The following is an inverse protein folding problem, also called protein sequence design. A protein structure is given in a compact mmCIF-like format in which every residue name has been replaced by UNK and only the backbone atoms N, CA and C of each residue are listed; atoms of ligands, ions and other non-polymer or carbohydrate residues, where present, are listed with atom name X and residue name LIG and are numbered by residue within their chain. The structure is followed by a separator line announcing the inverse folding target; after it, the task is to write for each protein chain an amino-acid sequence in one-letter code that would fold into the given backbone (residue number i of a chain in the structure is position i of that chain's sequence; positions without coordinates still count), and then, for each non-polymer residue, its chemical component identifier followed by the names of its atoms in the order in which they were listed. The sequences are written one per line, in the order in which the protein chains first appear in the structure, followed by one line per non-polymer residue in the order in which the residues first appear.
data_IF_363861954673
#
_entry.id   IF_363861954673
#
_cell.length_a   1.000
_cell.length_b   1.000
_cell.length_c   1.000
_cell.angle_alpha   90.00
_cell.angle_beta   90.00
_cell.angle_gamma   90.00
#
_symmetry.space_group_name_H-M   'P 1'
#
loop_
_entity.id
_entity.type
_entity.pdbx_description
1 polymer ?
2 water ?
#
# COMPACT_ATOMS: atom_id res chain seq x y z
N UNK A 30 16.96 -27.30 -4.05
CA UNK A 30 17.34 -26.72 -5.37
C UNK A 30 17.14 -25.20 -5.38
N UNK A 31 16.26 -24.69 -4.53
CA UNK A 31 16.01 -23.25 -4.51
C UNK A 31 17.16 -22.51 -3.87
N UNK A 32 17.66 -23.04 -2.77
CA UNK A 32 18.81 -22.42 -2.12
C UNK A 32 20.00 -22.46 -3.08
N UNK A 33 20.14 -23.58 -3.81
CA UNK A 33 21.26 -23.72 -4.74
C UNK A 33 21.20 -22.68 -5.83
N UNK A 34 20.02 -22.55 -6.41
CA UNK A 34 19.82 -21.56 -7.45
C UNK A 34 20.16 -20.15 -6.90
N UNK A 35 19.73 -19.82 -5.69
CA UNK A 35 20.06 -18.47 -5.20
C UNK A 35 21.56 -18.27 -5.06
N UNK A 36 22.27 -19.31 -4.65
CA UNK A 36 23.72 -19.18 -4.53
C UNK A 36 24.33 -18.99 -5.90
N UNK A 37 23.77 -19.68 -6.90
CA UNK A 37 24.30 -19.54 -8.24
C UNK A 37 23.99 -18.13 -8.75
N UNK A 38 22.81 -17.61 -8.41
CA UNK A 38 22.45 -16.26 -8.83
C UNK A 38 23.38 -15.21 -8.22
N UNK A 39 23.82 -15.43 -6.97
CA UNK A 39 24.77 -14.49 -6.35
C UNK A 39 26.10 -14.50 -7.11
N UNK A 40 26.57 -15.71 -7.43
CA UNK A 40 27.82 -15.83 -8.16
C UNK A 40 27.73 -15.16 -9.53
N UNK A 41 26.60 -15.34 -10.21
CA UNK A 41 26.41 -14.70 -11.51
C UNK A 41 26.51 -13.18 -11.32
N UNK A 42 25.81 -12.66 -10.32
CA UNK A 42 25.84 -11.23 -10.07
C UNK A 42 27.27 -10.73 -9.83
N UNK A 43 28.01 -11.45 -9.00
CA UNK A 43 29.37 -11.05 -8.68
C UNK A 43 30.33 -11.01 -9.86
N UNK A 44 30.28 -12.03 -10.71
CA UNK A 44 31.21 -12.06 -11.84
C UNK A 44 30.77 -11.24 -13.05
N UNK A 45 29.56 -10.69 -13.04
CA UNK A 45 29.12 -9.92 -14.18
C UNK A 45 29.70 -8.51 -14.19
N UNK A 46 29.98 -8.00 -13.01
CA UNK A 46 30.56 -6.66 -12.97
C UNK A 46 29.69 -5.54 -13.51
N UNK A 47 28.38 -5.64 -13.35
CA UNK A 47 27.50 -4.58 -13.81
C UNK A 47 27.72 -3.34 -12.97
N UNK A 48 27.80 -2.18 -13.61
CA UNK A 48 28.06 -0.96 -12.85
C UNK A 48 26.88 -0.49 -12.00
N UNK A 49 27.16 -0.02 -10.80
CA UNK A 49 26.13 0.52 -9.94
C UNK A 49 25.09 -0.40 -9.32
N UNK A 50 25.29 -1.72 -9.43
CA UNK A 50 24.36 -2.69 -8.86
C UNK A 50 25.12 -3.61 -7.95
N UNK A 51 24.52 -3.91 -6.80
CA UNK A 51 25.15 -4.81 -5.86
C UNK A 51 24.12 -5.43 -4.89
N UNK A 52 24.31 -6.68 -4.48
CA UNK A 52 23.41 -7.30 -3.51
C UNK A 52 23.96 -8.58 -2.92
N UNK A 53 23.67 -8.82 -1.65
CA UNK A 53 24.06 -10.06 -0.97
C UNK A 53 22.96 -10.44 0.02
N UNK A 54 22.88 -11.75 0.35
CA UNK A 54 21.91 -12.31 1.31
C UNK A 54 22.38 -11.89 2.71
N UNK A 55 21.50 -12.03 3.71
CA UNK A 55 21.93 -11.73 5.08
C UNK A 55 22.61 -13.04 5.50
N UNK A 56 23.57 -12.96 6.41
CA UNK A 56 24.29 -14.16 6.81
C UNK A 56 23.43 -15.24 7.42
N UNK A 57 22.34 -14.88 8.06
CA UNK A 57 21.56 -15.98 8.64
C UNK A 57 20.41 -16.49 7.78
N UNK A 58 20.18 -15.81 6.66
CA UNK A 58 19.01 -16.13 5.86
C UNK A 58 19.24 -15.94 4.38
N UNK A 59 19.44 -17.02 3.65
CA UNK A 59 19.67 -16.92 2.21
C UNK A 59 18.44 -16.38 1.44
N UNK A 60 17.29 -16.33 2.09
CA UNK A 60 16.09 -15.89 1.42
C UNK A 60 15.73 -14.42 1.65
N UNK A 61 16.67 -13.66 2.20
CA UNK A 61 16.42 -12.24 2.39
C UNK A 61 17.73 -11.59 2.02
N UNK A 62 17.69 -10.70 1.03
CA UNK A 62 18.89 -10.02 0.56
C UNK A 62 18.72 -8.50 0.72
N UNK A 63 19.84 -7.80 0.76
CA UNK A 63 19.83 -6.35 0.81
C UNK A 63 20.65 -5.93 -0.41
N UNK A 64 20.17 -4.97 -1.18
CA UNK A 64 20.92 -4.53 -2.34
C UNK A 64 21.05 -3.02 -2.43
N UNK A 65 21.95 -2.60 -3.30
CA UNK A 65 22.19 -1.17 -3.53
C UNK A 65 22.21 -0.88 -5.01
N UNK A 66 21.53 0.19 -5.38
CA UNK A 66 21.48 0.59 -6.76
C UNK A 66 21.90 2.06 -6.83
N UNK A 67 22.63 2.40 -7.90
CA UNK A 67 23.04 3.77 -8.16
C UNK A 67 22.33 4.13 -9.44
N UNK A 68 21.86 5.37 -9.57
CA UNK A 68 21.19 5.76 -10.80
C UNK A 68 22.11 5.64 -11.99
N UNK A 69 21.56 5.33 -13.17
CA UNK A 69 22.38 5.21 -14.37
C UNK A 69 22.94 6.56 -14.82
N UNK A 70 24.19 6.57 -15.32
CA UNK A 70 24.81 7.82 -15.78
C UNK A 70 23.97 8.47 -16.86
N UNK A 71 23.86 9.80 -16.83
CA UNK A 71 23.09 10.51 -17.81
C UNK A 71 21.63 10.74 -17.41
N UNK A 72 21.19 10.15 -16.31
CA UNK A 72 19.81 10.33 -15.85
C UNK A 72 19.76 11.26 -14.66
N UNK A 73 18.58 11.76 -14.30
CA UNK A 73 18.51 12.67 -13.18
C UNK A 73 18.83 11.96 -11.87
N UNK A 74 18.89 10.63 -11.90
CA UNK A 74 19.22 9.86 -10.68
C UNK A 74 20.71 9.55 -10.64
N UNK A 75 21.46 10.12 -11.58
CA UNK A 75 22.90 9.87 -11.62
C UNK A 75 23.48 10.40 -10.32
N UNK A 76 24.44 9.67 -9.77
CA UNK A 76 25.12 10.02 -8.53
C UNK A 76 24.32 9.81 -7.26
N UNK A 77 23.09 9.28 -7.37
CA UNK A 77 22.30 9.01 -6.16
C UNK A 77 22.25 7.49 -5.92
N UNK A 78 22.19 7.07 -4.67
CA UNK A 78 22.15 5.64 -4.41
C UNK A 78 21.02 5.26 -3.48
N UNK A 79 20.49 4.05 -3.68
CA UNK A 79 19.36 3.57 -2.88
C UNK A 79 19.55 2.12 -2.47
N UNK A 80 19.15 1.83 -1.24
CA UNK A 80 19.19 0.48 -0.68
C UNK A 80 17.81 -0.14 -0.84
N UNK A 81 17.77 -1.44 -1.11
CA UNK A 81 16.50 -2.14 -1.30
C UNK A 81 16.56 -3.47 -0.59
N UNK A 82 15.41 -3.98 -0.19
CA UNK A 82 15.38 -5.30 0.41
C UNK A 82 14.75 -6.23 -0.62
N UNK A 83 15.20 -7.48 -0.62
CA UNK A 83 14.64 -8.47 -1.54
C UNK A 83 14.31 -9.70 -0.72
N UNK A 84 13.05 -10.10 -0.74
CA UNK A 84 12.64 -11.27 0.05
C UNK A 84 12.06 -12.30 -0.86
N UNK A 85 12.54 -13.53 -0.75
CA UNK A 85 12.09 -14.63 -1.58
C UNK A 85 11.13 -15.50 -0.76
N UNK A 86 9.85 -15.42 -1.07
CA UNK A 86 8.84 -16.21 -0.34
C UNK A 86 8.87 -17.70 -0.67
N UNK A 87 8.13 -18.50 0.10
CA UNK A 87 8.08 -19.92 -0.15
C UNK A 87 7.65 -20.29 -1.59
N UNK A 88 6.79 -19.49 -2.22
CA UNK A 88 6.40 -19.84 -3.60
C UNK A 88 7.39 -19.49 -4.72
N UNK A 89 8.51 -18.88 -4.37
CA UNK A 89 9.52 -18.52 -5.37
C UNK A 89 10.20 -19.80 -5.90
N UNK A 90 10.62 -19.82 -7.18
CA UNK A 90 10.56 -18.80 -8.23
C UNK A 90 9.27 -18.72 -9.02
N UNK A 91 8.29 -19.54 -8.67
CA UNK A 91 7.02 -19.50 -9.39
C UNK A 91 6.37 -18.15 -9.06
N UNK A 92 6.46 -17.76 -7.80
CA UNK A 92 5.93 -16.46 -7.34
C UNK A 92 7.10 -15.47 -7.26
N UNK A 93 6.84 -14.22 -7.59
CA UNK A 93 7.92 -13.24 -7.57
C UNK A 93 8.41 -12.88 -6.19
N UNK A 94 9.66 -12.41 -6.08
CA UNK A 94 10.15 -12.02 -4.76
C UNK A 94 9.52 -10.67 -4.42
N UNK A 95 9.53 -10.29 -3.15
CA UNK A 95 9.01 -8.99 -2.76
C UNK A 95 10.23 -8.05 -2.69
N UNK A 96 10.17 -6.97 -3.48
CA UNK A 96 11.29 -6.01 -3.56
C UNK A 96 10.80 -4.61 -3.18
N UNK A 97 11.46 -3.99 -2.22
CA UNK A 97 11.07 -2.64 -1.80
C UNK A 97 12.27 -1.77 -1.53
N UNK A 98 12.11 -0.46 -1.74
CA UNK A 98 13.16 0.51 -1.45
C UNK A 98 13.23 0.71 0.07
N UNK A 99 14.44 0.72 0.63
CA UNK A 99 14.64 0.95 2.05
C UNK A 99 14.99 2.42 2.24
N UNK A 100 15.63 2.98 1.23
CA UNK A 100 16.03 4.39 1.22
C UNK A 100 14.85 5.11 0.59
N UNK A 101 14.38 6.22 1.21
CA UNK A 101 13.24 6.95 0.63
C UNK A 101 13.56 7.31 -0.81
N UNK A 102 12.64 7.02 -1.71
CA UNK A 102 12.83 7.29 -3.12
C UNK A 102 11.67 8.09 -3.72
N UNK A 103 11.98 9.28 -4.19
CA UNK A 103 10.96 10.13 -4.82
C UNK A 103 11.01 9.76 -6.29
N UNK A 104 9.93 9.21 -6.81
CA UNK A 104 9.91 8.72 -8.19
C UNK A 104 8.44 8.42 -8.55
N UNK A 105 8.04 8.61 -9.83
CA UNK A 105 6.64 8.33 -10.20
C UNK A 105 6.07 6.96 -9.81
N UNK A 106 6.92 5.91 -9.86
CA UNK A 106 6.47 4.56 -9.59
C UNK A 106 6.80 3.94 -8.24
N UNK A 107 7.12 4.76 -7.27
CA UNK A 107 7.43 4.24 -5.96
C UNK A 107 6.53 4.96 -4.97
N UNK A 108 6.02 4.24 -3.98
CA UNK A 108 5.16 4.89 -2.99
C UNK A 108 5.85 5.17 -1.67
N UNK A 109 5.07 5.59 -0.68
CA UNK A 109 5.65 5.94 0.61
C UNK A 109 6.21 4.76 1.41
N UNK A 110 5.79 3.55 1.06
CA UNK A 110 6.26 2.37 1.78
C UNK A 110 7.48 1.77 1.06
N UNK A 111 7.83 2.33 -0.09
CA UNK A 111 8.95 1.78 -0.81
C UNK A 111 8.46 0.73 -1.77
N UNK A 112 7.13 0.59 -1.91
CA UNK A 112 6.61 -0.38 -2.89
C UNK A 112 6.90 0.11 -4.31
N UNK A 113 7.13 -0.84 -5.21
CA UNK A 113 7.47 -0.49 -6.59
C UNK A 113 6.47 -0.99 -7.59
N UNK A 114 6.00 -0.12 -8.49
CA UNK A 114 5.10 -0.57 -9.52
C UNK A 114 5.95 -0.89 -10.76
N UNK A 115 6.21 -2.17 -10.98
CA UNK A 115 7.06 -2.61 -12.08
C UNK A 115 6.46 -3.94 -12.52
N UNK A 116 5.98 -3.97 -13.75
CA UNK A 116 5.34 -5.15 -14.29
C UNK A 116 6.05 -6.48 -14.04
N UNK A 117 7.36 -6.56 -14.29
CA UNK A 117 8.07 -7.83 -14.11
C UNK A 117 8.05 -8.32 -12.69
N UNK A 118 7.73 -7.45 -11.74
CA UNK A 118 7.66 -7.87 -10.35
C UNK A 118 6.26 -8.31 -9.99
N UNK A 119 5.31 -8.13 -10.90
CA UNK A 119 3.95 -8.52 -10.59
C UNK A 119 3.33 -9.44 -11.65
N UNK A 120 2.56 -8.86 -12.55
CA UNK A 120 1.89 -9.63 -13.58
C UNK A 120 2.82 -10.28 -14.60
N UNK A 121 3.96 -9.66 -14.89
CA UNK A 121 4.85 -10.25 -15.88
C UNK A 121 6.07 -10.95 -15.28
N UNK A 122 5.98 -11.34 -14.02
CA UNK A 122 7.10 -12.06 -13.40
C UNK A 122 7.31 -13.40 -14.08
N UNK A 123 8.55 -13.73 -14.41
CA UNK A 123 8.90 -15.02 -14.98
C UNK A 123 9.93 -15.72 -14.08
N UNK A 124 9.72 -17.00 -13.78
CA UNK A 124 10.64 -17.79 -12.95
C UNK A 124 12.04 -17.92 -13.54
N UNK A 125 12.20 -17.47 -14.77
CA UNK A 125 13.50 -17.52 -15.42
C UNK A 125 14.36 -16.27 -15.13
N UNK A 126 13.77 -15.22 -14.54
CA UNK A 126 14.55 -13.99 -14.22
C UNK A 126 15.43 -14.21 -12.99
N UNK A 127 16.66 -13.68 -13.03
CA UNK A 127 17.57 -13.82 -11.90
C UNK A 127 17.64 -12.48 -11.12
N UNK A 128 18.37 -12.47 -10.01
CA UNK A 128 18.50 -11.27 -9.21
C UNK A 128 19.12 -10.13 -10.01
N UNK A 129 20.10 -10.46 -10.86
CA UNK A 129 20.75 -9.45 -11.70
C UNK A 129 19.73 -8.75 -12.62
N UNK A 130 18.88 -9.54 -13.24
CA UNK A 130 17.84 -9.00 -14.13
C UNK A 130 16.89 -8.04 -13.39
N UNK A 131 16.49 -8.41 -12.17
CA UNK A 131 15.62 -7.59 -11.35
C UNK A 131 16.30 -6.26 -10.99
N UNK A 132 17.55 -6.34 -10.56
CA UNK A 132 18.25 -5.12 -10.18
C UNK A 132 18.45 -4.19 -11.38
N UNK A 133 18.84 -4.75 -12.52
CA UNK A 133 19.04 -3.95 -13.72
C UNK A 133 17.69 -3.30 -14.16
N UNK A 134 16.61 -4.06 -14.04
CA UNK A 134 15.28 -3.54 -14.43
C UNK A 134 14.86 -2.36 -13.54
N UNK A 135 15.11 -2.47 -12.25
CA UNK A 135 14.77 -1.39 -11.33
C UNK A 135 15.71 -0.19 -11.61
N UNK A 136 17.00 -0.44 -11.89
CA UNK A 136 17.92 0.68 -12.19
C UNK A 136 17.41 1.41 -13.43
N UNK A 137 16.97 0.63 -14.41
CA UNK A 137 16.42 1.20 -15.64
C UNK A 137 15.14 2.04 -15.41
N UNK A 138 14.30 1.57 -14.48
CA UNK A 138 13.03 2.23 -14.16
C UNK A 138 13.26 3.63 -13.59
N UNK A 139 14.32 3.79 -12.82
CA UNK A 139 14.67 5.09 -12.26
C UNK A 139 14.69 6.15 -13.35
N UNK A 140 15.40 5.86 -14.44
CA UNK A 140 15.51 6.80 -15.55
C UNK A 140 14.40 6.81 -16.59
N UNK A 141 13.55 5.79 -16.59
CA UNK A 141 12.47 5.73 -17.54
C UNK A 141 11.18 5.30 -16.84
N UNK A 142 10.56 6.23 -16.11
CA UNK A 142 9.33 5.90 -15.41
C UNK A 142 8.13 5.63 -16.31
N UNK A 143 7.14 4.96 -15.74
CA UNK A 143 5.89 4.67 -16.42
C UNK A 143 5.01 5.75 -15.83
N UNK A 144 4.95 6.91 -16.47
CA UNK A 144 4.17 8.00 -15.90
C UNK A 144 2.69 7.93 -16.22
N UNK A 145 2.28 6.90 -16.94
CA UNK A 145 0.89 6.74 -17.30
C UNK A 145 0.09 6.13 -16.15
N UNK A 146 0.74 5.29 -15.35
CA UNK A 146 0.11 4.65 -14.20
C UNK A 146 1.04 4.86 -12.99
N UNK A 147 1.00 6.06 -12.40
CA UNK A 147 1.88 6.33 -11.26
C UNK A 147 1.38 6.00 -9.87
N UNK A 148 2.32 5.94 -8.93
CA UNK A 148 2.00 5.72 -7.55
C UNK A 148 2.19 7.06 -6.88
N UNK A 149 3.13 7.85 -7.40
CA UNK A 149 3.40 9.18 -6.85
C UNK A 149 3.01 10.18 -7.93
N UNK A 150 1.74 10.57 -7.88
CA UNK A 150 1.17 11.48 -8.85
C UNK A 150 1.91 12.79 -8.98
N UNK A 151 2.37 13.33 -7.86
CA UNK A 151 3.10 14.59 -7.84
C UNK A 151 4.39 14.47 -8.63
N UNK A 152 5.09 13.36 -8.41
CA UNK A 152 6.35 13.13 -9.09
C UNK A 152 6.09 12.92 -10.56
N UNK A 153 5.02 12.18 -10.89
CA UNK A 153 4.71 11.94 -12.29
C UNK A 153 4.48 13.26 -13.02
N UNK A 154 3.86 14.21 -12.33
CA UNK A 154 3.55 15.52 -12.90
C UNK A 154 4.81 16.35 -13.11
N UNK A 155 5.65 16.42 -12.07
CA UNK A 155 6.87 17.21 -12.12
C UNK A 155 7.89 16.66 -13.12
N UNK A 156 7.77 15.37 -13.43
CA UNK A 156 8.68 14.71 -14.36
C UNK A 156 8.76 15.39 -15.73
N UNK A 157 7.70 16.08 -16.10
CA UNK A 157 7.63 16.76 -17.39
C UNK A 157 8.62 17.91 -17.44
N UNK A 158 8.99 18.43 -16.27
CA UNK A 158 9.93 19.53 -16.18
C UNK A 158 11.21 19.07 -15.46
N UNK A 159 12.10 18.39 -16.19
CA UNK A 159 13.36 17.87 -15.65
C UNK A 159 14.14 18.79 -14.71
N UNK A 160 14.40 20.03 -15.12
CA UNK A 160 15.12 20.95 -14.26
C UNK A 160 14.40 21.05 -12.93
N UNK A 161 13.09 21.28 -13.00
CA UNK A 161 12.30 21.37 -11.78
C UNK A 161 12.32 20.02 -11.04
N UNK A 162 12.24 18.92 -11.79
CA UNK A 162 12.25 17.59 -11.16
C UNK A 162 13.57 17.37 -10.41
N UNK A 163 14.66 17.54 -11.13
CA UNK A 163 16.00 17.36 -10.57
C UNK A 163 16.11 18.10 -9.25
N UNK A 164 15.64 19.33 -9.24
CA UNK A 164 15.70 20.19 -8.07
C UNK A 164 14.96 19.62 -6.87
N UNK A 165 13.72 19.22 -7.06
CA UNK A 165 12.93 18.66 -5.95
C UNK A 165 13.55 17.33 -5.50
N UNK A 166 14.05 16.55 -6.46
CA UNK A 166 14.67 15.26 -6.17
C UNK A 166 15.87 15.40 -5.25
N UNK A 167 16.74 16.34 -5.58
CA UNK A 167 17.94 16.60 -4.80
C UNK A 167 17.57 17.14 -3.43
N UNK A 168 16.60 18.03 -3.40
CA UNK A 168 16.12 18.62 -2.16
C UNK A 168 15.62 17.50 -1.26
N UNK A 169 14.70 16.70 -1.77
CA UNK A 169 14.14 15.59 -0.99
C UNK A 169 15.22 14.58 -0.59
N UNK A 170 16.09 14.22 -1.54
CA UNK A 170 17.16 13.25 -1.26
C UNK A 170 18.03 13.78 -0.13
N UNK A 171 18.37 15.06 -0.25
CA UNK A 171 19.22 15.76 0.72
C UNK A 171 18.69 15.57 2.15
N UNK A 172 17.38 15.59 2.30
CA UNK A 172 16.75 15.41 3.60
C UNK A 172 16.69 13.92 3.94
N UNK A 173 17.63 13.16 3.39
CA UNK A 173 17.69 11.72 3.63
C UNK A 173 19.11 11.35 4.04
N UNK A 174 19.90 12.36 4.38
CA UNK A 174 21.29 12.16 4.79
C UNK A 174 21.76 13.24 5.78
N UNK A 175 21.29 13.15 7.02
CA UNK A 175 21.67 14.11 8.07
C UNK A 175 21.29 13.59 9.45
N UNK B 30 -3.08 11.04 -13.11
CA UNK B 30 -4.51 10.99 -13.50
C UNK B 30 -5.31 10.37 -12.36
N UNK B 31 -5.75 11.22 -11.44
CA UNK B 31 -6.53 10.78 -10.29
C UNK B 31 -7.89 10.24 -10.71
N UNK B 32 -8.55 10.93 -11.62
CA UNK B 32 -9.85 10.49 -12.08
C UNK B 32 -9.78 9.15 -12.78
N UNK B 33 -8.71 8.94 -13.52
CA UNK B 33 -8.55 7.67 -14.23
C UNK B 33 -8.39 6.54 -13.22
N UNK B 34 -7.62 6.80 -12.18
CA UNK B 34 -7.38 5.79 -11.15
C UNK B 34 -8.73 5.50 -10.42
N UNK B 35 -9.47 6.53 -10.07
CA UNK B 35 -10.76 6.35 -9.35
C UNK B 35 -11.77 5.55 -10.19
N UNK B 36 -11.84 5.82 -11.48
CA UNK B 36 -12.76 5.05 -12.33
C UNK B 36 -12.36 3.58 -12.35
N UNK B 37 -11.06 3.33 -12.43
CA UNK B 37 -10.56 1.96 -12.43
C UNK B 37 -10.94 1.25 -11.12
N UNK B 38 -10.81 1.97 -10.01
CA UNK B 38 -11.13 1.36 -8.72
C UNK B 38 -12.63 1.03 -8.62
N UNK B 39 -13.48 1.90 -9.16
CA UNK B 39 -14.92 1.63 -9.12
C UNK B 39 -15.18 0.36 -9.93
N UNK B 40 -14.55 0.24 -11.09
CA UNK B 40 -14.71 -0.95 -11.95
C UNK B 40 -14.31 -2.23 -11.24
N UNK B 41 -13.17 -2.23 -10.57
CA UNK B 41 -12.80 -3.48 -9.92
C UNK B 41 -13.75 -3.78 -8.76
N UNK B 42 -14.19 -2.74 -8.06
CA UNK B 42 -15.12 -3.00 -6.95
C UNK B 42 -16.40 -3.66 -7.44
N UNK B 43 -17.00 -3.16 -8.51
CA UNK B 43 -18.23 -3.83 -8.91
C UNK B 43 -18.02 -5.17 -9.60
N UNK B 44 -16.85 -5.38 -10.18
CA UNK B 44 -16.54 -6.66 -10.85
C UNK B 44 -16.23 -7.73 -9.82
N UNK B 45 -15.72 -7.30 -8.66
CA UNK B 45 -15.36 -8.25 -7.60
C UNK B 45 -16.57 -8.89 -6.91
N UNK B 46 -17.63 -8.12 -6.72
CA UNK B 46 -18.82 -8.68 -6.10
C UNK B 46 -18.65 -9.26 -4.69
N UNK B 47 -17.82 -8.62 -3.87
CA UNK B 47 -17.64 -9.07 -2.50
C UNK B 47 -18.96 -8.96 -1.78
N UNK B 48 -19.10 -9.69 -0.68
CA UNK B 48 -20.36 -9.62 0.03
C UNK B 48 -20.36 -8.59 1.16
N UNK B 49 -21.42 -7.80 1.23
CA UNK B 49 -21.53 -6.86 2.31
C UNK B 49 -20.79 -5.53 2.17
N UNK B 50 -20.18 -5.24 1.02
CA UNK B 50 -19.54 -3.92 0.83
C UNK B 50 -20.01 -3.32 -0.48
N UNK B 51 -20.13 -2.00 -0.53
CA UNK B 51 -20.54 -1.25 -1.74
C UNK B 51 -20.10 0.19 -1.59
N UNK B 52 -19.81 0.86 -2.69
CA UNK B 52 -19.45 2.28 -2.63
C UNK B 52 -19.54 2.89 -4.02
N UNK B 53 -19.98 4.14 -4.07
CA UNK B 53 -20.09 4.87 -5.32
C UNK B 53 -19.72 6.33 -5.12
N UNK B 54 -19.16 6.96 -6.15
CA UNK B 54 -18.79 8.38 -6.08
C UNK B 54 -20.10 9.19 -6.15
N UNK B 55 -20.07 10.43 -5.68
CA UNK B 55 -21.23 11.32 -5.82
C UNK B 55 -21.31 11.67 -7.32
N UNK B 56 -22.50 11.93 -7.85
CA UNK B 56 -22.62 12.25 -9.28
C UNK B 56 -21.92 13.56 -9.69
N UNK B 57 -21.77 14.52 -8.81
CA UNK B 57 -21.08 15.72 -9.30
C UNK B 57 -19.67 15.84 -8.73
N UNK B 58 -19.13 14.74 -8.18
CA UNK B 58 -17.82 14.81 -7.57
C UNK B 58 -17.16 13.45 -7.38
N UNK B 59 -16.30 13.10 -8.32
CA UNK B 59 -15.59 11.83 -8.30
C UNK B 59 -14.65 11.66 -7.10
N UNK B 60 -14.30 12.78 -6.45
CA UNK B 60 -13.38 12.77 -5.33
C UNK B 60 -13.99 12.49 -3.99
N UNK B 61 -15.31 12.33 -3.97
CA UNK B 61 -15.97 11.98 -2.72
C UNK B 61 -16.89 10.79 -2.99
N UNK B 62 -16.73 9.73 -2.19
CA UNK B 62 -17.56 8.55 -2.37
C UNK B 62 -18.32 8.27 -1.09
N UNK B 63 -19.40 7.50 -1.21
CA UNK B 63 -20.13 7.12 -0.01
C UNK B 63 -20.21 5.59 -0.12
N UNK B 64 -19.88 4.89 0.97
CA UNK B 64 -19.94 3.44 0.91
C UNK B 64 -20.77 2.82 2.01
N UNK B 65 -21.09 1.55 1.85
CA UNK B 65 -21.86 0.89 2.90
C UNK B 65 -21.16 -0.41 3.22
N UNK B 66 -21.04 -0.69 4.53
CA UNK B 66 -20.46 -1.94 4.99
C UNK B 66 -21.48 -2.60 5.93
N UNK B 67 -21.60 -3.92 5.79
CA UNK B 67 -22.47 -4.76 6.62
C UNK B 67 -21.57 -5.59 7.58
N UNK B 68 -22.03 -5.77 8.81
CA UNK B 68 -21.30 -6.56 9.80
C UNK B 68 -21.25 -7.97 9.26
N UNK B 69 -20.23 -8.72 9.64
CA UNK B 69 -20.05 -10.10 9.16
C UNK B 69 -20.91 -11.09 9.99
N UNK B 70 -21.42 -12.14 9.35
CA UNK B 70 -22.23 -13.12 10.07
C UNK B 70 -21.37 -13.73 11.16
N UNK B 71 -21.99 -14.05 12.30
CA UNK B 71 -21.23 -14.65 13.37
C UNK B 71 -20.46 -13.71 14.26
N UNK B 72 -20.64 -12.40 14.08
CA UNK B 72 -19.95 -11.44 14.92
C UNK B 72 -21.01 -10.59 15.58
N UNK B 73 -20.63 -9.76 16.52
CA UNK B 73 -21.63 -8.95 17.19
C UNK B 73 -22.23 -7.88 16.28
N UNK B 74 -21.61 -7.62 15.12
CA UNK B 74 -22.17 -6.61 14.19
C UNK B 74 -23.08 -7.24 13.13
N UNK B 75 -23.37 -8.54 13.26
CA UNK B 75 -24.25 -9.19 12.29
C UNK B 75 -25.57 -8.42 12.19
N UNK B 76 -26.06 -8.26 10.97
CA UNK B 76 -27.31 -7.55 10.69
C UNK B 76 -27.26 -6.04 10.85
N UNK B 77 -26.09 -5.47 11.13
CA UNK B 77 -26.03 -4.01 11.24
C UNK B 77 -25.29 -3.51 10.01
N UNK B 78 -25.60 -2.30 9.57
CA UNK B 78 -24.90 -1.79 8.42
C UNK B 78 -24.53 -0.35 8.70
N UNK B 79 -23.46 0.10 8.07
CA UNK B 79 -22.96 1.43 8.33
C UNK B 79 -22.57 2.14 7.05
N UNK B 80 -22.84 3.44 7.02
CA UNK B 80 -22.44 4.28 5.88
C UNK B 80 -21.12 4.99 6.20
N UNK B 81 -20.29 5.16 5.18
CA UNK B 81 -19.00 5.83 5.37
C UNK B 81 -18.73 6.78 4.23
N UNK B 82 -17.96 7.86 4.48
CA UNK B 82 -17.61 8.75 3.38
C UNK B 82 -16.10 8.53 3.17
N UNK B 83 -15.68 8.65 1.92
CA UNK B 83 -14.25 8.53 1.53
C UNK B 83 -13.96 9.77 0.69
N UNK B 84 -13.02 10.58 1.16
CA UNK B 84 -12.68 11.79 0.43
C UNK B 84 -11.23 11.63 -0.02
N UNK B 85 -11.01 11.75 -1.32
CA UNK B 85 -9.67 11.57 -1.86
C UNK B 85 -8.88 12.88 -2.00
N UNK B 86 -7.62 12.88 -1.57
CA UNK B 86 -6.72 14.04 -1.64
C UNK B 86 -6.19 14.29 -3.06
N UNK B 87 -5.67 15.50 -3.31
CA UNK B 87 -5.17 15.81 -4.64
C UNK B 87 -4.02 14.90 -5.07
N UNK B 88 -3.24 14.42 -4.11
CA UNK B 88 -2.11 13.56 -4.46
C UNK B 88 -2.36 12.05 -4.44
N UNK B 89 -3.63 11.64 -4.39
CA UNK B 89 -3.98 10.21 -4.36
C UNK B 89 -3.42 9.60 -5.64
N UNK B 90 -2.99 8.34 -5.61
CA UNK B 90 -2.94 7.34 -4.54
C UNK B 90 -1.74 7.38 -3.59
N UNK B 91 -0.86 8.37 -3.76
CA UNK B 91 0.32 8.50 -2.89
C UNK B 91 -0.08 8.77 -1.42
N UNK B 92 -1.10 9.61 -1.23
CA UNK B 92 -1.63 9.94 0.10
C UNK B 92 -2.97 9.23 0.26
N UNK B 93 -3.28 8.84 1.48
CA UNK B 93 -4.47 8.08 1.80
C UNK B 93 -5.75 8.92 1.79
N UNK B 94 -6.89 8.30 1.47
CA UNK B 94 -8.14 9.08 1.48
C UNK B 94 -8.55 9.27 2.93
N UNK B 95 -9.41 10.23 3.20
CA UNK B 95 -9.91 10.46 4.55
C UNK B 95 -11.21 9.61 4.60
N UNK B 96 -11.31 8.68 5.55
CA UNK B 96 -12.48 7.81 5.63
C UNK B 96 -13.13 7.99 6.99
N UNK B 97 -14.45 8.20 7.01
CA UNK B 97 -15.16 8.37 8.26
C UNK B 97 -16.52 7.70 8.20
N UNK B 98 -16.98 7.23 9.34
CA UNK B 98 -18.30 6.62 9.47
C UNK B 98 -19.30 7.78 9.52
N UNK B 99 -20.35 7.68 8.72
CA UNK B 99 -21.43 8.65 8.69
C UNK B 99 -22.52 8.15 9.66
N UNK B 100 -22.71 6.84 9.71
CA UNK B 100 -23.65 6.21 10.63
C UNK B 100 -22.89 6.07 11.95
N UNK B 101 -23.45 6.56 13.07
CA UNK B 101 -22.76 6.45 14.34
C UNK B 101 -22.37 5.00 14.59
N UNK B 102 -21.11 4.79 14.95
CA UNK B 102 -20.60 3.45 15.17
C UNK B 102 -19.98 3.31 16.55
N UNK B 103 -20.49 2.36 17.31
CA UNK B 103 -19.95 2.12 18.65
C UNK B 103 -18.97 0.98 18.44
N UNK B 104 -17.67 1.26 18.61
CA UNK B 104 -16.60 0.28 18.35
C UNK B 104 -15.34 0.80 19.07
N UNK B 105 -14.47 -0.10 19.55
CA UNK B 105 -13.26 0.38 20.25
C UNK B 105 -12.36 1.36 19.50
N UNK B 106 -12.30 1.21 18.20
CA UNK B 106 -11.43 2.02 17.37
C UNK B 106 -12.07 3.11 16.55
N UNK B 107 -13.28 3.55 16.95
CA UNK B 107 -13.97 4.61 16.24
C UNK B 107 -14.35 5.73 17.20
N UNK B 108 -14.15 7.00 16.83
CA UNK B 108 -14.52 8.01 17.82
C UNK B 108 -15.86 8.68 17.53
N UNK B 109 -16.19 9.72 18.29
CA UNK B 109 -17.48 10.42 18.12
C UNK B 109 -17.70 11.11 16.78
N UNK B 110 -16.62 11.40 16.07
CA UNK B 110 -16.72 12.03 14.76
C UNK B 110 -16.75 10.97 13.67
N UNK B 111 -16.66 9.69 14.05
CA UNK B 111 -16.62 8.67 13.02
C UNK B 111 -15.19 8.46 12.52
N UNK B 112 -14.19 9.04 13.18
CA UNK B 112 -12.80 8.81 12.72
C UNK B 112 -12.43 7.40 13.12
N UNK B 113 -11.56 6.76 12.33
CA UNK B 113 -11.15 5.37 12.57
C UNK B 113 -9.66 5.25 12.86
N UNK B 114 -9.29 4.50 13.88
CA UNK B 114 -7.86 4.28 14.15
C UNK B 114 -7.54 2.98 13.41
N UNK B 115 -6.92 3.11 12.24
CA UNK B 115 -6.58 1.93 11.42
C UNK B 115 -5.26 2.24 10.73
N UNK B 116 -4.26 1.40 11.01
CA UNK B 116 -2.94 1.65 10.46
C UNK B 116 -2.85 1.90 8.97
N UNK B 117 -3.54 1.12 8.15
CA UNK B 117 -3.41 1.33 6.71
C UNK B 117 -3.98 2.61 6.21
N UNK B 118 -4.75 3.32 7.03
CA UNK B 118 -5.32 4.60 6.57
C UNK B 118 -4.36 5.69 6.96
N UNK B 119 -3.30 5.30 7.66
CA UNK B 119 -2.33 6.28 8.14
C UNK B 119 -0.87 5.95 7.76
N UNK B 120 -0.04 5.66 8.75
CA UNK B 120 1.36 5.37 8.49
C UNK B 120 1.63 4.19 7.56
N UNK B 121 0.74 3.21 7.54
CA UNK B 121 0.91 2.05 6.67
C UNK B 121 0.18 2.11 5.34
N UNK B 122 -0.25 3.30 4.92
CA UNK B 122 -0.96 3.39 3.63
C UNK B 122 -0.01 3.08 2.48
N UNK B 123 -0.49 2.35 1.47
CA UNK B 123 0.30 2.04 0.29
C UNK B 123 -0.53 2.37 -0.96
N UNK B 124 0.12 2.95 -1.97
CA UNK B 124 -0.55 3.30 -3.22
C UNK B 124 -1.03 2.05 -3.96
N UNK B 125 -0.72 0.87 -3.44
CA UNK B 125 -1.21 -0.35 -4.06
C UNK B 125 -2.61 -0.73 -3.54
N UNK B 126 -3.06 -0.08 -2.48
CA UNK B 126 -4.39 -0.39 -1.94
C UNK B 126 -5.46 0.36 -2.72
N UNK B 127 -6.70 -0.12 -2.70
CA UNK B 127 -7.76 0.57 -3.42
C UNK B 127 -9.00 0.66 -2.54
N UNK B 128 -10.08 1.20 -3.05
CA UNK B 128 -11.27 1.29 -2.20
C UNK B 128 -11.71 -0.06 -1.66
N UNK B 129 -11.66 -1.07 -2.52
CA UNK B 129 -12.08 -2.40 -2.13
C UNK B 129 -11.30 -2.89 -0.91
N UNK B 130 -9.99 -2.66 -0.94
CA UNK B 130 -9.13 -3.10 0.16
C UNK B 130 -9.46 -2.37 1.41
N UNK B 131 -9.71 -1.08 1.28
CA UNK B 131 -10.08 -0.25 2.41
C UNK B 131 -11.40 -0.73 3.07
N UNK B 132 -12.43 -0.97 2.25
CA UNK B 132 -13.73 -1.39 2.80
C UNK B 132 -13.66 -2.76 3.47
N UNK B 133 -12.95 -3.69 2.85
CA UNK B 133 -12.79 -5.02 3.43
C UNK B 133 -12.02 -4.92 4.76
N UNK B 134 -10.99 -4.07 4.81
CA UNK B 134 -10.20 -3.92 6.02
C UNK B 134 -11.04 -3.30 7.14
N UNK B 135 -11.91 -2.35 6.79
CA UNK B 135 -12.75 -1.77 7.84
C UNK B 135 -13.79 -2.82 8.27
N UNK B 136 -14.32 -3.59 7.32
CA UNK B 136 -15.29 -4.63 7.68
C UNK B 136 -14.62 -5.65 8.63
N UNK B 137 -13.37 -6.01 8.35
CA UNK B 137 -12.65 -6.95 9.21
C UNK B 137 -12.41 -6.34 10.57
N UNK B 138 -12.13 -5.03 10.60
CA UNK B 138 -11.88 -4.34 11.85
C UNK B 138 -13.07 -4.34 12.82
N UNK B 139 -14.28 -4.40 12.28
CA UNK B 139 -15.47 -4.43 13.14
C UNK B 139 -15.44 -5.64 14.07
N UNK B 140 -15.16 -6.81 13.50
CA UNK B 140 -15.11 -8.02 14.31
C UNK B 140 -13.77 -8.33 14.98
N UNK B 141 -12.73 -7.60 14.60
CA UNK B 141 -11.39 -7.77 15.17
C UNK B 141 -10.79 -6.43 15.58
N UNK B 142 -11.31 -5.83 16.64
CA UNK B 142 -10.75 -4.53 17.04
C UNK B 142 -9.35 -4.63 17.64
N UNK B 143 -8.69 -3.48 17.71
CA UNK B 143 -7.37 -3.39 18.34
C UNK B 143 -7.70 -2.79 19.67
N UNK B 144 -7.88 -3.66 20.65
CA UNK B 144 -8.25 -3.25 21.99
C UNK B 144 -7.14 -2.57 22.78
N UNK B 145 -5.91 -2.65 22.30
CA UNK B 145 -4.78 -2.01 22.97
C UNK B 145 -4.59 -0.55 22.53
N UNK B 146 -5.17 -0.19 21.39
CA UNK B 146 -5.08 1.16 20.81
C UNK B 146 -6.49 1.72 20.68
N UNK B 147 -7.22 1.85 21.79
CA UNK B 147 -8.59 2.36 21.65
C UNK B 147 -8.90 3.86 21.59
N UNK B 148 -9.95 4.18 20.84
CA UNK B 148 -10.45 5.56 20.76
C UNK B 148 -11.68 5.64 21.67
N UNK B 149 -12.31 4.49 21.95
CA UNK B 149 -13.49 4.41 22.81
C UNK B 149 -13.20 3.35 23.87
N UNK B 150 -12.73 3.79 25.03
CA UNK B 150 -12.36 2.87 26.10
C UNK B 150 -13.55 2.12 26.67
N UNK B 151 -14.73 2.75 26.67
CA UNK B 151 -15.95 2.10 27.16
C UNK B 151 -16.23 0.86 26.31
N UNK B 152 -16.13 1.01 25.00
CA UNK B 152 -16.34 -0.10 24.09
C UNK B 152 -15.23 -1.17 24.19
N UNK B 153 -13.97 -0.75 24.33
CA UNK B 153 -12.89 -1.71 24.47
C UNK B 153 -13.08 -2.61 25.71
N UNK B 154 -13.64 -2.07 26.80
CA UNK B 154 -13.85 -2.87 28.00
C UNK B 154 -15.05 -3.82 27.91
N UNK B 155 -16.13 -3.36 27.27
CA UNK B 155 -17.33 -4.17 27.08
C UNK B 155 -17.06 -5.29 26.06
N UNK B 156 -16.14 -5.05 25.14
CA UNK B 156 -15.84 -6.04 24.10
C UNK B 156 -15.63 -7.46 24.61
N UNK B 157 -15.10 -7.55 25.82
CA UNK B 157 -14.79 -8.81 26.51
C UNK B 157 -16.01 -9.73 26.69
N UNK B 158 -17.20 -9.13 26.81
CA UNK B 158 -18.44 -9.85 27.01
C UNK B 158 -19.32 -9.54 25.80
N UNK B 159 -19.22 -10.36 24.74
CA UNK B 159 -19.99 -10.19 23.51
C UNK B 159 -21.49 -10.07 23.77
N UNK B 160 -22.02 -10.83 24.73
CA UNK B 160 -23.45 -10.75 24.99
C UNK B 160 -23.88 -9.36 25.42
N UNK B 161 -23.14 -8.78 26.36
CA UNK B 161 -23.44 -7.44 26.87
C UNK B 161 -23.14 -6.39 25.80
N UNK B 162 -22.06 -6.61 25.05
CA UNK B 162 -21.68 -5.68 24.00
C UNK B 162 -22.76 -5.65 22.91
N UNK B 163 -23.19 -6.83 22.46
CA UNK B 163 -24.20 -6.90 21.40
C UNK B 163 -25.51 -6.23 21.80
N UNK B 164 -25.89 -6.42 23.06
CA UNK B 164 -27.13 -5.85 23.57
C UNK B 164 -27.06 -4.31 23.56
N UNK B 165 -25.93 -3.77 24.01
CA UNK B 165 -25.71 -2.33 24.05
C UNK B 165 -25.74 -1.74 22.63
N UNK B 166 -25.08 -2.44 21.72
CA UNK B 166 -24.97 -2.05 20.32
C UNK B 166 -26.36 -1.96 19.63
N UNK B 167 -27.18 -3.00 19.78
CA UNK B 167 -28.51 -3.04 19.16
C UNK B 167 -29.42 -1.94 19.70
N UNK B 168 -29.35 -1.74 21.01
CA UNK B 168 -30.13 -0.74 21.71
C UNK B 168 -29.79 0.71 21.26
N UNK B 169 -28.51 1.02 21.14
CA UNK B 169 -28.11 2.36 20.73
C UNK B 169 -28.28 2.56 19.22
N UNK B 170 -28.08 1.48 18.45
CA UNK B 170 -28.22 1.53 17.00
C UNK B 170 -29.69 1.80 16.64
N UNK B 171 -30.60 1.01 17.21
CA UNK B 171 -32.02 1.16 16.94
C UNK B 171 -32.48 2.53 17.43
N UNK B 172 -31.89 2.99 18.52
CA UNK B 172 -32.20 4.30 19.11
C UNK B 172 -31.82 5.32 18.05
N UNK B 173 -30.68 5.08 17.40
CA UNK B 173 -30.25 5.94 16.31
C UNK B 173 -31.17 5.42 15.19
N UNK B 174 -30.95 5.86 13.95
CA UNK B 174 -31.78 5.40 12.83
C UNK B 174 -33.30 5.52 13.04
N UNK B 175 -33.72 5.83 14.25
CA UNK B 175 -35.14 6.02 14.56
C UNK B 175 -35.26 7.31 15.36
#
# INVERSE_FOLDING_TARGET
MASQNRDPAATSVAAARKGAEPSGGAARGPVGKRLQQELMTLMMSGDKGISAFPESDNLFKWVGTIHGAAGTVYEDLRYKLSLEFPSGYPYNAPTVKFLTPCYHPNVDTQGNISLDILKEKWSALYDVRTILLSIQSLLGEPNIDSPLNTHAAELWKNPTAFKKYLQETYSKQVTSQEP
MASQNRDPAATSVAAARKGAEPSGGAARGPVGKRLQQELMTLMMSGDKGISAFPESDNLFKWVGTIHGAAGTVYEDLRYKLSLEFPSGYPYNAPTVKFLTPCYHPNVDTQGNISLDILKEKWSALYDVRTILLSIQSLLGEPNIDSPLNTHAAELWKNPTAFKKYLQETYSKQVTSQEP
#
